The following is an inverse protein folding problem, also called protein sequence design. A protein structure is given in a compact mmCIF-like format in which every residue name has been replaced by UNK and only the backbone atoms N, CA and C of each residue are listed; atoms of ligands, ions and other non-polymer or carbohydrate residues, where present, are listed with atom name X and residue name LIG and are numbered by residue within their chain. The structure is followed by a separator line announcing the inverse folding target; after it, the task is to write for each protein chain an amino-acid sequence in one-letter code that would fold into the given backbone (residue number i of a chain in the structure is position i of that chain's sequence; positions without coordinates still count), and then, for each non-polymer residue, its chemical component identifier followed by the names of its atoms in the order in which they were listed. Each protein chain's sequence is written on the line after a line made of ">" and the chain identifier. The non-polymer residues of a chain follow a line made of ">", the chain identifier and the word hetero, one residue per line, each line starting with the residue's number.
data_IF_737238663641
#
_entry.id   IF_737238663641
#
_cell.length_a   1.000
_cell.length_b   1.000
_cell.length_c   1.000
_cell.angle_alpha   90.00
_cell.angle_beta   90.00
_cell.angle_gamma   90.00
#
_symmetry.space_group_name_H-M   'P 1'
#
loop_
_entity.id
_entity.type
_entity.pdbx_description
1 polymer ?
#
# COMPACT_ATOMS: atom_id res chain seq x y z
N UNK A 1 -18.41 15.46 -8.05
CA UNK A 1 -16.83 15.62 -7.09
C UNK A 1 -17.49 16.14 -5.95
N UNK A 2 -17.64 15.27 -4.60
CA UNK A 2 -18.27 16.24 -3.42
C UNK A 2 -16.90 16.67 -2.93
N UNK A 3 -17.25 18.20 -1.99
CA UNK A 3 -16.30 18.73 -1.28
C UNK A 3 -15.48 18.66 -0.81
N UNK A 4 -13.74 18.30 -1.09
CA UNK A 4 -13.41 17.50 0.18
C UNK A 4 -12.57 18.59 1.10
N UNK A 5 -13.48 19.00 2.16
CA UNK A 5 -13.33 19.63 3.65
C UNK A 5 -11.80 19.90 3.67
N UNK A 6 -10.52 20.26 4.54
CA UNK A 6 -9.38 19.91 5.01
C UNK A 6 -9.64 18.92 6.27
N UNK A 7 -9.19 17.98 6.24
CA UNK A 7 -8.97 17.34 7.43
C UNK A 7 -8.61 18.50 8.57
N UNK A 8 -9.33 18.73 9.62
CA UNK A 8 -8.94 19.82 10.77
C UNK A 8 -8.42 18.29 12.02
N UNK A 9 -7.51 18.56 12.83
CA UNK A 9 -6.92 17.48 13.82
C UNK A 9 -8.21 17.02 14.62
N UNK A 10 -9.33 18.22 14.55
CA UNK A 10 -10.34 17.39 15.93
C UNK A 10 -11.83 16.68 14.68
N UNK A 11 -11.50 17.24 13.26
CA UNK A 11 -12.43 16.58 12.13
C UNK A 11 -12.54 15.37 12.36
N UNK A 12 -13.94 14.91 12.31
CA UNK A 12 -14.21 13.15 11.97
C UNK A 12 -13.44 12.70 10.85
N UNK A 13 -12.95 11.50 11.39
CA UNK A 13 -13.01 10.53 9.68
C UNK A 13 -13.88 10.74 8.48
N UNK A 14 -13.43 11.04 7.26
CA UNK A 14 -13.70 11.30 6.69
C UNK A 14 -13.98 9.63 5.97
N UNK A 15 -15.36 8.98 5.50
CA UNK A 15 -15.04 7.62 4.76
C UNK A 15 -14.72 7.65 3.13
N UNK A 16 -13.52 6.88 3.59
CA UNK A 16 -12.71 6.68 2.25
C UNK A 16 -13.10 5.31 1.35
N UNK A 17 -13.93 4.69 1.53
CA UNK A 17 -14.83 3.34 0.91
C UNK A 17 -14.65 3.75 -0.99
N UNK A 18 -15.21 4.65 -0.94
CA UNK A 18 -15.71 4.82 -2.76
C UNK A 18 -14.11 5.56 -3.00
N UNK A 19 -13.11 6.03 -2.52
CA UNK A 19 -12.00 6.78 -3.44
C UNK A 19 -10.93 5.41 -4.18
N UNK A 20 -11.22 5.45 -5.35
CA UNK A 20 -10.40 4.60 -6.15
C UNK A 20 -9.32 5.57 -6.49
N UNK A 21 -8.90 6.41 -6.59
CA UNK A 21 -7.82 7.08 -7.12
C UNK A 21 -6.54 6.91 -6.43
N UNK A 22 -5.66 6.72 -6.31
CA UNK A 22 -4.80 6.49 -5.93
C UNK A 22 -3.89 7.50 -5.68
N UNK A 23 -3.39 8.70 -6.36
CA UNK A 23 -2.93 9.46 -5.65
C UNK A 23 -3.89 10.94 -5.09
N UNK A 24 -4.84 10.68 -4.60
CA UNK A 24 -5.85 11.11 -3.85
C UNK A 24 -5.05 10.39 -2.64
N UNK A 25 -5.49 9.04 -2.40
CA UNK A 25 -5.11 8.23 -1.23
C UNK A 25 -3.83 8.54 -0.56
N UNK A 26 -2.98 8.93 -1.29
CA UNK A 26 -1.59 8.91 -1.15
C UNK A 26 -1.54 10.65 -0.30
N UNK A 27 -2.31 11.47 -0.84
CA UNK A 27 -2.75 12.53 -0.47
C UNK A 27 -3.05 12.73 1.03
N UNK A 28 -4.13 11.91 1.02
CA UNK A 28 -4.97 11.47 2.10
C UNK A 28 -3.54 10.91 3.23
N UNK A 29 -2.72 9.76 3.12
CA UNK A 29 -1.63 9.04 3.62
C UNK A 29 -0.66 10.44 4.47
N UNK A 30 -0.42 11.39 3.46
CA UNK A 30 0.67 12.13 3.81
C UNK A 30 0.15 13.20 4.70
N UNK A 31 -1.60 13.44 4.38
CA UNK A 31 -2.37 15.00 5.43
C UNK A 31 -2.65 14.01 6.69
N UNK A 32 -2.89 12.55 6.99
CA UNK A 32 -3.04 12.28 8.16
C UNK A 32 -1.87 12.08 8.92
N UNK A 33 -0.76 11.84 8.19
CA UNK A 33 0.63 11.49 8.76
C UNK A 33 0.98 12.59 9.36
N UNK A 34 0.74 14.14 8.60
CA UNK A 34 1.52 15.50 9.17
C UNK A 34 0.18 16.03 10.95
N UNK A 35 -1.10 15.29 10.26
CA UNK A 35 -1.50 15.99 11.54
C UNK A 35 -2.07 14.57 12.46
N UNK A 36 -1.06 13.66 12.64
CA UNK A 36 -0.81 12.84 13.72
C UNK A 36 -2.21 11.87 14.10
N UNK A 37 -3.00 11.72 12.54
CA UNK A 37 -4.22 11.06 12.40
C UNK A 37 -4.36 9.77 12.14
N UNK A 38 -3.73 8.70 12.90
CA UNK A 38 -4.40 7.62 12.94
C UNK A 38 -5.34 6.54 11.99
N UNK A 39 -6.61 7.01 12.65
CA UNK A 39 -7.57 6.63 12.08
C UNK A 39 -7.84 7.09 11.00
N UNK A 40 -7.37 8.14 10.28
CA UNK A 40 -7.42 8.37 8.60
C UNK A 40 -6.47 7.86 7.85
N UNK A 41 -5.24 7.57 8.26
CA UNK A 41 -4.13 7.21 7.59
C UNK A 41 -4.59 5.32 7.59
N UNK A 42 -4.22 5.18 8.93
CA UNK A 42 -5.54 3.30 8.59
C UNK A 42 -6.22 3.02 7.48
N UNK A 43 -7.28 4.27 7.57
CA UNK A 43 -8.45 3.82 6.45
C UNK A 43 -7.83 4.40 4.87
N UNK A 44 -6.84 5.65 4.67
CA UNK A 44 -6.42 5.69 3.43
C UNK A 44 -5.26 4.89 3.12
N UNK A 45 -5.16 3.95 3.94
CA UNK A 45 -3.90 2.93 3.92
C UNK A 45 -4.77 1.85 2.77
N UNK A 46 -5.64 1.43 3.91
CA UNK A 46 -6.51 0.13 3.30
C UNK A 46 -7.18 0.28 1.95
N UNK A 47 -7.83 1.53 1.82
CA UNK A 47 -8.13 1.85 0.66
C UNK A 47 -7.38 1.78 -0.38
N UNK A 48 -6.26 2.24 -0.56
CA UNK A 48 -4.80 2.29 -1.54
C UNK A 48 -5.04 0.82 -1.78
N UNK A 49 -4.57 -0.09 -0.45
CA UNK A 49 -4.49 -1.25 -1.03
C UNK A 49 -5.63 -1.95 -2.09
N UNK A 50 -6.76 -1.69 -1.29
CA UNK A 50 -8.42 -2.12 -2.02
C UNK A 50 -8.26 -1.28 -3.16
N UNK A 51 -7.59 -0.09 -3.73
CA UNK A 51 -7.86 0.45 -5.34
C UNK A 51 -6.62 -0.78 -6.05
N UNK A 52 -5.75 -1.15 -5.72
CA UNK A 52 -4.57 -1.79 -6.30
C UNK A 52 -5.16 -3.25 -6.64
N UNK A 53 -6.22 -3.63 -6.00
CA UNK A 53 -6.43 -5.33 -5.99
C UNK A 53 -7.41 -5.33 -7.15
N UNK A 54 -8.27 -3.62 -7.93
CA UNK A 54 -9.02 -3.81 -9.19
C UNK A 54 -8.58 -4.30 -10.36
N UNK A 55 -7.27 -4.57 -10.64
CA UNK A 55 -6.58 -5.06 -11.71
C UNK A 55 -6.92 -6.47 -12.18
N UNK A 56 -7.29 -7.26 -11.57
CA UNK A 56 -6.96 -9.17 -11.37
C UNK A 56 -8.38 -9.35 -10.80
N UNK A 57 -9.14 -10.64 -11.34
CA UNK A 57 -9.89 -11.68 -10.95
C UNK A 57 -9.13 -12.98 -9.92
N UNK A 58 -8.31 -13.10 -10.16
CA UNK A 58 -7.06 -13.59 -9.88
C UNK A 58 -7.47 -13.61 -8.22
N UNK A 59 -8.03 -14.61 -6.61
CA UNK A 59 -8.00 -14.17 -5.70
C UNK A 59 -6.22 -14.20 -4.95
N UNK A 60 -5.58 -14.83 -5.80
CA UNK A 60 -4.36 -14.95 -5.20
C UNK A 60 -3.18 -13.50 -5.84
N UNK A 61 -3.52 -12.95 -6.91
CA UNK A 61 -2.70 -11.95 -7.50
C UNK A 61 -3.41 -11.03 -6.93
N UNK A 62 -4.81 -10.68 -6.65
CA UNK A 62 -5.44 -9.70 -5.46
C UNK A 62 -4.76 -9.35 -4.54
N UNK A 63 -4.76 -10.73 -3.46
CA UNK A 63 -3.97 -10.32 -1.82
C UNK A 63 -2.53 -10.26 -2.40
N UNK A 64 -1.85 -10.48 -3.55
CA UNK A 64 -0.18 -10.03 -3.66
C UNK A 64 0.04 -9.22 -3.87
N UNK A 65 -0.96 -8.16 -4.52
CA UNK A 65 -1.24 -6.84 -5.25
C UNK A 65 -1.28 -6.02 -3.38
N UNK A 66 -2.05 -6.15 -2.31
CA UNK A 66 -2.34 -5.53 -1.40
C UNK A 66 -0.97 -5.16 -1.20
N UNK A 67 -0.40 -6.96 -0.82
CA UNK A 67 1.22 -6.62 0.00
C UNK A 67 1.98 -5.91 -0.70
N UNK A 68 2.38 -6.02 -2.56
CA UNK A 68 3.25 -5.04 -2.88
C UNK A 68 2.53 -3.72 -2.57
N UNK A 69 1.83 -3.13 -2.48
CA UNK A 69 1.37 -2.04 -2.06
C UNK A 69 1.89 -1.45 -0.74
N UNK A 70 1.59 -2.68 0.21
CA UNK A 70 1.50 -1.97 1.69
C UNK A 70 3.39 -2.03 1.86
N UNK A 71 4.03 -2.65 1.23
CA UNK A 71 5.71 -2.73 0.67
C UNK A 71 6.18 -1.20 -0.19
N UNK A 72 5.42 -1.45 -1.01
CA UNK A 72 6.29 0.04 -1.62
C UNK A 72 5.57 1.43 -0.71
N UNK A 73 4.70 1.55 0.21
CA UNK A 73 3.92 2.75 0.90
C UNK A 73 5.37 2.37 1.81
N UNK A 74 5.62 1.19 2.70
CA UNK A 74 6.66 1.46 3.96
C UNK A 74 8.09 1.86 3.29
N UNK A 75 8.65 1.68 1.98
CA UNK A 75 9.94 1.99 1.47
C UNK A 75 9.82 3.44 1.20
N UNK A 76 8.41 3.75 0.58
CA UNK A 76 8.15 5.36 0.77
C UNK A 76 8.19 6.00 1.79
N UNK A 77 7.76 5.78 2.78
CA UNK A 77 8.07 6.50 4.16
C UNK A 77 9.19 6.22 4.72
N UNK A 78 10.19 5.28 4.38
CA UNK A 78 11.43 4.96 5.15
C UNK A 78 12.41 5.92 4.00
N UNK A 79 11.89 5.66 2.99
CA UNK A 79 13.13 6.81 2.08
C UNK A 79 12.57 7.99 2.00
N UNK A 80 11.30 8.37 2.06
CA UNK A 80 10.45 9.67 2.66
C UNK A 80 10.52 10.21 0.91
N UNK A 81 10.65 9.27 -0.28
CA UNK A 81 10.35 9.92 -1.56
C UNK A 81 9.59 8.56 -2.00
N UNK A 82 8.56 8.61 -2.99
CA UNK A 82 7.63 7.69 -3.47
C UNK A 82 8.51 6.72 -4.11
N UNK A 83 8.55 5.22 -3.84
CA UNK A 83 8.82 4.61 -4.48
C UNK A 83 7.59 3.28 -4.75
N UNK A 84 8.36 2.63 -6.29
CA UNK A 84 7.27 1.88 -6.75
C UNK A 84 8.34 0.37 -6.58
N UNK A 85 7.68 -0.65 -7.02
CA UNK A 85 8.69 -1.88 -7.08
C UNK A 85 8.45 -2.67 -8.75
N UNK A 86 8.41 -1.02 -9.13
CA UNK A 86 8.23 -1.90 -10.96
C UNK A 86 9.14 -2.95 -11.48
N UNK A 87 10.23 -3.74 -10.91
CA UNK A 87 10.27 -4.49 -11.34
C UNK A 87 9.69 -5.98 -10.75
N UNK A 88 9.20 -6.07 -9.78
CA UNK A 88 8.60 -6.59 -9.29
C UNK A 88 7.37 -7.09 -10.22
N UNK A 89 6.67 -5.85 -10.07
CA UNK A 89 5.11 -5.57 -11.09
C UNK A 89 5.53 -6.52 -12.40
N UNK A 90 6.20 -5.99 -12.80
CA UNK A 90 6.67 -6.80 -14.69
C UNK A 90 6.38 -8.12 -14.08
N UNK A 91 7.13 -8.75 -13.56
CA UNK A 91 7.35 -9.87 -13.04
C UNK A 91 6.18 -10.52 -12.95
N UNK A 92 5.40 -10.00 -11.84
CA UNK A 92 3.97 -10.51 -11.47
C UNK A 92 3.33 -10.84 -12.99
N UNK A 93 3.15 -9.42 -14.15
CA UNK A 93 2.25 -9.68 -14.60
C UNK A 93 2.85 -10.71 -16.07
N UNK A 94 3.77 -10.84 -15.95
CA UNK A 94 5.12 -11.78 -17.01
C UNK A 94 4.41 -13.28 -16.49
N UNK A 95 5.11 -13.33 -14.79
CA UNK A 95 5.44 -14.70 -14.31
C UNK A 95 4.04 -15.42 -14.02
N UNK A 96 2.81 -14.38 -13.46
CA UNK A 96 1.94 -14.68 -12.61
C UNK A 96 2.40 -14.75 -11.01
N UNK A 97 1.32 -14.72 -10.08
CA UNK A 97 1.78 -14.43 -8.51
C UNK A 97 2.84 -15.80 -8.01
N UNK A 98 2.30 -17.43 -8.64
CA UNK A 98 2.51 -17.93 -7.82
C UNK A 98 4.13 -18.32 -8.56
N UNK A 99 4.55 -18.01 -9.49
CA UNK A 99 5.93 -17.91 -9.90
C UNK A 99 6.63 -16.97 -8.79
N UNK A 100 6.02 -15.77 -9.36
CA UNK A 100 6.94 -14.46 -8.51
C UNK A 100 6.98 -14.60 -7.20
N UNK A 101 6.68 -15.52 -6.18
CA UNK A 101 6.48 -15.86 -4.46
C UNK A 101 7.01 -17.09 -4.54
N UNK A 102 7.31 -18.06 -5.43
CA UNK A 102 8.48 -18.78 -5.50
C UNK A 102 10.48 -18.45 -5.70
N UNK A 103 9.79 -17.67 -6.84
CA UNK A 103 11.53 -16.97 -6.85
C UNK A 103 11.62 -15.50 -5.73
N UNK A 104 10.88 -15.28 -4.78
CA UNK A 104 10.96 -14.70 -4.02
C UNK A 104 11.76 -15.40 -2.73
N UNK A 105 10.81 -16.16 -1.98
CA UNK A 105 11.08 -17.36 -1.37
C UNK A 105 12.74 -17.85 -1.35
N UNK A 106 12.83 -18.12 -3.22
CA UNK A 106 13.98 -19.07 -3.36
C UNK A 106 15.22 -18.04 -3.04
N UNK A 107 15.64 -16.63 -2.88
CA UNK A 107 16.39 -15.78 -2.92
C UNK A 107 16.98 -15.92 -1.59
N UNK A 108 18.51 -16.35 -1.78
CA UNK A 108 19.40 -16.37 -0.35
C UNK A 108 19.58 -15.16 1.04
N UNK A 109 18.66 -14.02 0.40
CA UNK A 109 19.21 -12.71 0.96
C UNK A 109 17.17 -12.10 1.16
N UNK A 110 17.40 -12.00 2.75
CA UNK A 110 15.75 -11.07 2.63
C UNK A 110 16.19 -9.52 2.32
N UNK A 111 14.85 -9.41 1.41
CA UNK A 111 15.06 -8.11 0.72
C UNK A 111 15.23 -6.86 1.82
N UNK A 112 15.78 -5.99 1.74
CA UNK A 112 15.69 -4.55 2.58
C UNK A 112 14.45 -4.26 2.68
N UNK A 113 13.17 -4.11 1.69
CA UNK A 113 12.08 -4.27 2.34
C UNK A 113 11.18 -4.77 2.93
N UNK A 114 11.40 -6.16 2.84
CA UNK A 114 11.04 -6.99 4.21
C UNK A 114 11.43 -7.07 5.83
N UNK A 115 12.60 -6.57 5.97
CA UNK A 115 12.94 -5.86 7.24
C UNK A 115 12.47 -4.64 7.22
N UNK A 116 12.24 -3.58 6.50
CA UNK A 116 11.47 -2.97 6.79
C UNK A 116 9.79 -2.51 6.55
N UNK A 117 9.49 -3.40 6.40
CA UNK A 117 8.22 -4.26 6.56
C UNK A 117 7.36 -4.64 7.91
N UNK A 118 8.42 -5.47 8.38
CA UNK A 118 8.07 -5.45 9.98
C UNK A 118 8.34 -4.70 10.97
N UNK A 119 9.81 -3.76 10.40
CA UNK A 119 9.78 -2.38 11.20
C UNK A 119 8.71 -1.72 11.49
N UNK A 120 7.70 -1.42 10.47
CA UNK A 120 6.72 -0.72 10.55
C UNK A 120 5.59 -1.20 11.18
N UNK A 121 5.39 -2.24 11.49
CA UNK A 121 4.35 -2.72 12.43
C UNK A 121 2.96 -3.25 11.73
N UNK A 122 3.32 -3.53 10.38
CA UNK A 122 2.43 -3.89 9.62
C UNK A 122 2.74 -5.74 9.25
N UNK A 123 2.98 -6.07 10.32
CA UNK A 123 3.01 -7.92 10.68
C UNK A 123 1.44 -8.56 10.11
N UNK A 124 0.35 -7.83 10.30
CA UNK A 124 -0.82 -8.47 9.90
C UNK A 124 -1.30 -8.49 8.76
N UNK A 125 -0.55 -8.10 6.99
CA UNK A 125 -0.35 -8.26 6.30
C UNK A 125 0.66 -9.42 5.58
N UNK A 126 0.67 -10.50 6.99
CA UNK A 126 1.86 -11.69 6.38
C UNK A 126 1.02 -12.84 6.50
#
# INVERSE_FOLDING_TARGET
>A
MKDKKPLGHDAPAPDLADVWDQDILRKWLKTAKRLERDDVYKDAFRQLCSAEKRETDDPLELEFAGVICALEQALTEGLGKTKRLSPMRLKLGRSGVVKTMSDLVSKPTATDGFAELQAVGMGEFS
#
